data_IF_784124788411
#
_entry.id   IF_784124788411
#
_cell.length_a   1.000
_cell.length_b   1.000
_cell.length_c   1.000
_cell.angle_alpha   90.00
_cell.angle_beta   90.00
_cell.angle_gamma   90.00
#
_symmetry.space_group_name_H-M   'P 1'
#
loop_
_entity.id
_entity.type
_entity.pdbx_description
1 polymer ?
#
# COMPACT_ATOMS: atom_id res chain seq x y z
N UNK A 1 66.68 13.64 10.61
CA UNK A 1 65.48 14.04 11.41
C UNK A 1 64.43 13.49 10.43
N UNK A 2 64.38 13.94 8.91
CA UNK A 2 63.15 13.75 8.24
C UNK A 2 63.03 12.37 7.61
N UNK A 3 63.72 11.79 7.79
CA UNK A 3 63.11 9.89 8.14
C UNK A 3 62.83 9.15 9.05
N UNK A 4 62.49 9.89 10.37
CA UNK A 4 62.43 9.57 11.61
C UNK A 4 61.09 10.15 11.60
N UNK A 5 60.71 11.34 11.30
CA UNK A 5 59.56 11.88 10.93
C UNK A 5 58.26 11.18 10.00
N UNK A 6 58.88 10.74 8.93
CA UNK A 6 58.50 9.78 8.18
C UNK A 6 57.78 8.36 8.59
N UNK A 7 58.50 8.18 9.32
CA UNK A 7 58.39 6.84 10.05
C UNK A 7 57.08 6.81 11.50
N UNK A 8 57.32 8.01 11.36
CA UNK A 8 56.03 7.96 12.55
C UNK A 8 54.42 8.48 12.30
N UNK A 9 54.83 9.14 10.83
CA UNK A 9 53.92 9.21 10.34
C UNK A 9 52.77 7.45 9.48
N UNK A 10 53.99 7.11 9.25
CA UNK A 10 53.13 5.71 8.81
C UNK A 10 53.03 4.83 9.30
N UNK A 11 53.50 4.83 10.93
CA UNK A 11 52.97 4.04 12.05
C UNK A 11 51.86 4.50 12.26
N UNK A 12 51.22 5.91 12.24
CA UNK A 12 49.65 6.46 12.61
C UNK A 12 48.68 6.20 11.98
N UNK A 13 49.24 5.92 10.78
CA UNK A 13 48.43 5.43 9.59
C UNK A 13 47.78 3.91 9.52
N UNK A 14 48.30 2.97 10.11
CA UNK A 14 47.94 1.70 10.49
C UNK A 14 47.33 1.27 11.22
N UNK A 15 47.18 2.32 12.15
CA UNK A 15 46.17 2.21 13.55
C UNK A 15 44.63 2.30 13.23
N UNK A 16 44.61 3.64 11.90
CA UNK A 16 42.43 3.61 11.59
C UNK A 16 42.07 2.18 10.59
N UNK A 17 42.79 1.63 10.01
CA UNK A 17 42.89 0.15 9.15
C UNK A 17 41.65 -0.17 10.10
N UNK A 18 41.63 -0.90 10.93
CA UNK A 18 41.55 -1.50 11.91
C UNK A 18 40.08 -1.61 13.27
N UNK A 19 39.87 -0.30 13.09
CA UNK A 19 38.92 0.54 13.83
C UNK A 19 37.56 1.27 13.34
N UNK A 20 37.24 -0.32 12.33
CA UNK A 20 35.33 -0.41 12.48
C UNK A 20 35.67 -2.54 12.89
N UNK A 21 34.99 -2.61 13.88
CA UNK A 21 34.66 -3.34 14.31
C UNK A 21 33.13 -3.30 14.04
N UNK A 22 32.25 -3.17 12.80
CA UNK A 22 31.16 -3.29 12.82
C UNK A 22 30.62 -4.92 13.29
N UNK A 23 29.87 -4.78 14.49
CA UNK A 23 29.32 -5.93 14.73
C UNK A 23 28.36 -5.92 13.61
N UNK A 24 28.68 -7.33 12.64
CA UNK A 24 27.55 -7.65 12.00
C UNK A 24 26.23 -8.31 12.57
N UNK A 25 25.70 -7.24 13.31
CA UNK A 25 24.77 -7.91 14.03
C UNK A 25 23.73 -7.42 12.61
N UNK A 26 23.91 -8.01 11.16
CA UNK A 26 23.13 -8.55 10.87
C UNK A 26 21.48 -8.34 11.17
N UNK A 27 20.81 -6.89 11.69
CA UNK A 27 19.46 -6.84 11.60
C UNK A 27 18.72 -7.18 10.62
N UNK A 28 18.37 -8.58 10.51
CA UNK A 28 17.35 -9.04 9.39
C UNK A 28 16.26 -7.77 9.39
N UNK A 29 15.74 -7.05 7.95
CA UNK A 29 14.69 -6.22 7.84
C UNK A 29 13.71 -7.07 8.25
N UNK A 30 13.22 -6.47 9.75
CA UNK A 30 11.35 -6.97 10.45
C UNK A 30 10.92 -6.94 9.31
N UNK A 31 10.81 -7.76 7.56
CA UNK A 31 9.43 -7.68 7.46
C UNK A 31 8.44 -8.09 7.90
N UNK A 32 7.98 -6.98 8.82
CA UNK A 32 6.46 -7.53 9.21
C UNK A 32 5.60 -6.90 8.08
N UNK A 33 4.87 -8.39 7.60
CA UNK A 33 4.29 -8.52 6.79
C UNK A 33 3.31 -7.77 6.81
N UNK A 34 3.13 -6.70 5.49
CA UNK A 34 2.39 -5.70 5.05
C UNK A 34 1.25 -6.60 4.87
N UNK A 35 0.34 -6.74 5.62
CA UNK A 35 -0.89 -7.62 5.84
C UNK A 35 -1.90 -6.25 5.97
N UNK A 36 -2.70 -5.54 5.19
CA UNK A 36 -4.09 -5.13 5.59
C UNK A 36 -5.04 -5.66 6.39
N UNK A 37 -5.95 -5.20 7.23
CA UNK A 37 -6.91 -5.47 8.28
C UNK A 37 -7.89 -6.55 7.66
N UNK A 38 -8.46 -7.61 8.45
CA UNK A 38 -9.05 -8.53 7.98
C UNK A 38 -10.60 -7.98 8.21
N UNK A 39 -11.14 -7.10 6.51
CA UNK A 39 -12.10 -6.50 6.40
C UNK A 39 -12.19 -6.58 5.11
N UNK A 40 -13.60 -6.91 5.08
CA UNK A 40 -14.25 -6.90 3.90
C UNK A 40 -14.35 -5.30 3.39
N UNK A 41 -13.82 -4.88 2.35
CA UNK A 41 -14.22 -3.79 1.27
C UNK A 41 -14.65 -3.61 0.01
N UNK A 42 -15.22 -2.94 -0.59
CA UNK A 42 -15.98 -2.72 -1.62
C UNK A 42 -15.10 -1.58 -2.67
N UNK A 43 -15.13 -2.17 -4.01
CA UNK A 43 -14.52 -1.33 -5.11
C UNK A 43 -15.18 -1.29 -6.28
N UNK A 44 -15.32 -0.12 -7.06
CA UNK A 44 -16.15 0.37 -8.35
C UNK A 44 -15.06 -0.29 -9.58
N UNK A 45 -15.19 -0.54 -10.45
CA UNK A 45 -14.38 -1.11 -11.83
C UNK A 45 -15.00 0.21 -12.87
N UNK A 46 -14.23 0.41 -13.64
CA UNK A 46 -14.38 1.31 -14.86
C UNK A 46 -15.73 0.34 -15.34
N UNK A 47 -16.28 -0.52 -15.82
CA UNK A 47 -17.47 -1.12 -16.37
C UNK A 47 -18.49 -1.13 -15.38
N UNK A 48 -18.45 -0.47 -14.46
CA UNK A 48 -19.50 -0.42 -13.53
C UNK A 48 -19.89 -1.57 -12.90
N UNK A 49 -18.83 -2.80 -12.73
CA UNK A 49 -19.06 -3.47 -11.59
C UNK A 49 -18.49 -3.33 -10.28
N UNK A 50 -19.39 -3.45 -9.31
CA UNK A 50 -19.45 -3.63 -7.93
C UNK A 50 -18.19 -4.74 -7.39
N UNK A 51 -16.98 -4.99 -6.83
CA UNK A 51 -16.07 -5.73 -6.54
C UNK A 51 -15.93 -5.92 -4.90
N UNK A 52 -16.16 -7.13 -4.28
CA UNK A 52 -15.64 -7.10 -2.95
C UNK A 52 -14.60 -8.00 -2.53
N UNK A 53 -13.88 -7.65 -1.74
CA UNK A 53 -12.71 -8.46 -1.56
C UNK A 53 -12.22 -8.11 0.24
N UNK A 54 -10.98 -8.85 0.68
CA UNK A 54 -10.99 -8.60 1.99
C UNK A 54 -9.22 -7.75 1.73
N UNK A 55 -9.43 -6.74 2.81
CA UNK A 55 -8.63 -5.41 3.09
C UNK A 55 -7.02 -6.43 3.07
N UNK A 56 -7.38 -7.60 3.69
CA UNK A 56 -6.14 -8.57 4.16
C UNK A 56 -5.64 -9.31 2.82
N UNK A 57 -6.24 -9.29 1.76
CA UNK A 57 -5.57 -10.07 0.11
C UNK A 57 -6.42 -9.32 -0.57
N UNK A 58 -6.10 -8.02 -1.29
CA UNK A 58 -6.86 -7.29 -1.97
C UNK A 58 -6.83 -7.77 -3.40
N UNK A 59 -5.96 -8.32 -3.84
CA UNK A 59 -5.34 -9.50 -5.32
C UNK A 59 -6.81 -10.12 -5.55
N UNK A 60 -7.32 -10.75 -4.44
CA UNK A 60 -8.30 -11.74 -4.75
C UNK A 60 -9.88 -11.19 -4.70
N UNK A 61 -10.69 -11.00 -5.51
CA UNK A 61 -12.09 -11.15 -5.79
C UNK A 61 -12.99 -11.67 -5.34
N UNK A 62 -13.65 -11.81 -4.07
CA UNK A 62 -14.75 -12.52 -3.16
C UNK A 62 -15.95 -12.60 -4.12
N UNK A 63 -16.01 -11.61 -4.59
CA UNK A 63 -17.38 -10.99 -5.86
C UNK A 63 -16.74 -9.93 -6.47
N UNK A 64 -17.56 -10.34 -7.76
CA UNK A 64 -17.90 -8.98 -8.97
C UNK A 64 -18.89 -9.43 -9.68
N UNK A 65 -19.87 -8.18 -9.49
CA UNK A 65 -21.28 -8.13 -10.19
C UNK A 65 -21.28 -6.86 -10.48
N UNK A 66 -21.92 -6.80 -11.90
CA UNK A 66 -22.68 -5.54 -12.84
C UNK A 66 -23.79 -4.89 -12.03
N UNK A 67 -23.24 -3.51 -11.79
CA UNK A 67 -24.39 -2.52 -11.46
C UNK A 67 -25.51 -2.33 -12.38
N UNK A 68 -26.87 -3.03 -12.59
CA UNK A 68 -27.95 -2.63 -13.07
C UNK A 68 -28.84 -1.23 -12.81
N UNK A 69 -29.62 -1.10 -14.10
CA UNK A 69 -30.43 -0.20 -13.59
C UNK A 69 -29.91 1.33 -13.43
N UNK A 70 -28.43 1.70 -13.89
CA UNK A 70 -27.58 2.85 -14.23
C UNK A 70 -28.39 3.04 -15.95
N UNK A 71 -28.35 4.01 -16.28
CA UNK A 71 -28.73 4.69 -17.64
C UNK A 71 -27.45 4.25 -18.90
N UNK A 72 -28.40 3.94 -19.83
CA UNK A 72 -27.02 3.39 -20.78
C UNK A 72 -25.99 4.77 -21.36
N UNK A 73 -24.84 4.44 -21.28
CA UNK A 73 -23.92 5.17 -21.42
C UNK A 73 -23.33 6.54 -20.03
N UNK A 74 -24.27 6.29 -19.08
CA UNK A 74 -23.51 6.44 -17.41
C UNK A 74 -22.39 5.70 -17.52
N UNK A 75 -21.42 6.10 -16.53
CA UNK A 75 -20.76 5.88 -15.79
C UNK A 75 -20.51 6.09 -14.11
N UNK A 76 -20.41 5.25 -13.52
CA UNK A 76 -20.65 5.47 -11.82
C UNK A 76 -19.10 5.89 -11.51
N UNK A 77 -18.84 6.78 -10.73
CA UNK A 77 -17.47 7.25 -10.42
C UNK A 77 -16.98 7.43 -9.13
N UNK A 78 -17.80 7.30 -7.93
CA UNK A 78 -17.63 7.35 -7.00
C UNK A 78 -18.66 6.08 -6.10
N UNK A 79 -18.24 5.73 -4.68
CA UNK A 79 -19.28 5.06 -4.06
C UNK A 79 -18.86 5.11 -2.76
N UNK A 80 -19.78 5.18 -2.02
CA UNK A 80 -19.78 5.46 -0.54
C UNK A 80 -20.86 5.14 0.77
N UNK A 81 -20.53 4.22 1.81
CA UNK A 81 -21.35 3.60 2.97
C UNK A 81 -22.19 4.92 3.66
N UNK A 82 -23.29 4.82 3.56
CA UNK A 82 -24.27 6.22 4.55
C UNK A 82 -23.94 5.17 5.86
N UNK A 83 -22.93 5.75 6.98
CA UNK A 83 -22.96 5.42 8.17
C UNK A 83 -24.14 5.28 8.57
N UNK A 84 -25.35 6.02 9.11
CA UNK A 84 -26.61 6.14 9.53
C UNK A 84 -27.28 4.87 9.10
N UNK A 85 -27.50 4.29 7.61
CA UNK A 85 -28.28 3.54 7.16
C UNK A 85 -27.68 2.22 6.67
N UNK A 86 -26.21 2.01 6.24
CA UNK A 86 -25.70 0.88 5.64
C UNK A 86 -25.48 1.04 4.28
N UNK A 87 -26.40 1.86 3.40
CA UNK A 87 -26.68 1.98 2.31
C UNK A 87 -25.42 2.34 1.26
N UNK A 88 -24.98 1.56 0.61
CA UNK A 88 -23.88 1.80 -0.49
C UNK A 88 -25.18 2.99 -1.50
N UNK A 89 -24.68 4.12 -1.71
CA UNK A 89 -24.44 5.12 -2.44
C UNK A 89 -23.64 5.09 -3.67
N UNK A 90 -23.79 5.50 -4.91
CA UNK A 90 -22.79 5.84 -6.09
C UNK A 90 -23.63 7.18 -6.75
N UNK A 91 -22.24 7.95 -7.23
CA UNK A 91 -22.35 8.91 -7.91
C UNK A 91 -21.97 8.76 -9.10
N UNK A 92 -23.37 9.00 -10.41
CA UNK A 92 -22.64 8.65 -11.97
C UNK A 92 -22.22 10.12 -12.31
N UNK A 93 -21.55 10.11 -14.00
CA UNK A 93 -21.35 10.84 -14.48
C UNK A 93 -22.27 12.08 -15.05
N UNK A 94 -23.27 11.88 -15.12
CA UNK A 94 -24.36 12.80 -15.14
C UNK A 94 -25.12 13.01 -13.64
N UNK A 95 -24.02 13.37 -12.74
CA UNK A 95 -24.55 14.07 -11.64
C UNK A 95 -25.49 13.47 -11.17
N UNK A 96 -26.27 12.06 -11.29
CA UNK A 96 -27.01 11.24 -10.31
C UNK A 96 -27.07 10.35 -9.35
N UNK A 97 -27.40 10.06 -8.13
CA UNK A 97 -26.81 9.43 -7.28
C UNK A 97 -27.84 7.94 -7.35
N UNK A 98 -27.71 6.93 -6.61
CA UNK A 98 -28.19 5.85 -7.33
C UNK A 98 -27.82 4.80 -5.76
N UNK A 99 -28.42 3.71 -5.40
CA UNK A 99 -28.66 3.17 -3.90
C UNK A 99 -27.83 1.39 -4.62
N UNK A 100 -27.14 1.21 -4.33
CA UNK A 100 -26.83 -0.06 -4.90
C UNK A 100 -26.63 -1.12 -3.53
N UNK A 101 -27.58 -2.19 -4.13
CA UNK A 101 -28.38 -3.37 -3.50
C UNK A 101 -26.52 -4.53 -3.26
N UNK A 102 -26.44 -4.34 -1.99
CA UNK A 102 -25.02 -5.16 -1.54
C UNK A 102 -25.66 -6.02 -1.06
#
# INVERSE_FOLDING_TARGET
MRKLLHLCTVLFSISILFSCNDSENMMSPIEMPVQGPDLMAYGLTSSNELVSFNSNNPKVFISKTTVTGVVSGEKLMSIDFRPATGELYALSSASKLYIINT
#
